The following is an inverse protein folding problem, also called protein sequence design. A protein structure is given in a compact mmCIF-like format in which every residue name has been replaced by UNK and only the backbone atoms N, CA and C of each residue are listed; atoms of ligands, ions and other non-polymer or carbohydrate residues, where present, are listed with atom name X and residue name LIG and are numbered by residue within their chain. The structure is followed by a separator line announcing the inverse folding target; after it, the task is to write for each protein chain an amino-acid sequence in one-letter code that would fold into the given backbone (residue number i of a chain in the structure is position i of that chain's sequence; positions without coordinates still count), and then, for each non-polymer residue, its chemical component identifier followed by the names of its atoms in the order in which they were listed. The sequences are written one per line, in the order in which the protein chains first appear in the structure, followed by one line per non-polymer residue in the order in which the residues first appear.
data_IF_938602085209
#
_entry.id   IF_938602085209
#
_cell.length_a   1.000
_cell.length_b   1.000
_cell.length_c   1.000
_cell.angle_alpha   90.00
_cell.angle_beta   90.00
_cell.angle_gamma   90.00
#
_symmetry.space_group_name_H-M   'P 1'
#
loop_
_entity.id
_entity.type
_entity.pdbx_description
1 polymer ?
#
# COMPACT_ATOMS: atom_id res chain seq x y z
N UNK A 1 -15.13 -11.21 10.29
CA UNK A 1 -14.30 -10.58 10.07
C UNK A 1 -13.14 -10.21 11.01
N UNK A 2 -12.30 -10.46 11.32
CA UNK A 2 -11.14 -11.08 11.96
C UNK A 2 -9.83 -9.50 11.55
N UNK A 3 -10.01 -8.40 11.01
CA UNK A 3 -9.38 -7.27 10.89
C UNK A 3 -9.89 -6.37 11.28
N UNK A 4 -8.99 -5.25 12.21
CA UNK A 4 -9.65 -4.26 12.66
C UNK A 4 -9.92 -3.30 11.43
N UNK A 5 -10.99 -2.63 11.34
CA UNK A 5 -11.49 -1.52 10.30
C UNK A 5 -10.73 -0.61 11.17
N UNK A 6 -9.96 0.37 10.57
CA UNK A 6 -9.17 1.84 10.66
C UNK A 6 -10.25 3.08 9.80
N UNK A 7 -10.83 3.76 10.70
CA UNK A 7 -11.46 5.28 9.82
C UNK A 7 -10.38 5.71 9.23
N UNK A 8 -11.01 6.57 8.08
CA UNK A 8 -10.07 7.24 7.45
C UNK A 8 -9.18 8.43 8.21
N UNK A 9 -9.67 9.16 9.02
CA UNK A 9 -9.34 9.91 10.13
C UNK A 9 -8.14 9.17 10.69
N UNK A 10 -7.87 8.50 11.34
CA UNK A 10 -6.77 7.87 11.77
C UNK A 10 -5.86 7.36 10.41
N UNK A 11 -6.23 7.32 9.73
CA UNK A 11 -5.20 6.77 8.43
C UNK A 11 -4.64 8.15 8.06
N UNK A 12 -5.49 9.33 8.11
CA UNK A 12 -4.91 10.64 7.69
C UNK A 12 -3.74 11.08 8.71
N UNK A 13 -4.11 11.22 10.24
CA UNK A 13 -3.52 11.24 10.89
C UNK A 13 -2.18 10.72 11.14
N UNK A 14 -2.33 9.45 11.11
CA UNK A 14 -0.64 8.64 11.09
C UNK A 14 0.48 8.81 10.09
N UNK A 15 -0.16 9.43 9.11
CA UNK A 15 0.24 9.46 7.65
C UNK A 15 1.38 9.17 7.52
N UNK A 16 1.18 7.86 6.90
CA UNK A 16 1.98 6.81 6.69
C UNK A 16 2.74 6.83 5.37
N UNK A 17 4.23 6.89 5.39
CA UNK A 17 5.11 6.86 4.12
C UNK A 17 5.20 6.05 3.02
N UNK A 18 4.31 4.89 3.34
CA UNK A 18 4.09 3.39 2.03
C UNK A 18 2.71 3.05 2.73
N UNK A 19 1.53 2.85 1.36
CA UNK A 19 0.62 2.02 1.29
C UNK A 19 0.98 1.06 0.18
N UNK A 20 0.37 -0.38 1.06
CA UNK A 20 0.42 -1.31 0.14
C UNK A 20 -0.65 -1.71 -0.06
N UNK A 21 -0.93 -1.80 -1.57
CA UNK A 21 -2.71 -2.02 -1.97
C UNK A 21 -2.18 -3.33 -2.74
N UNK A 22 -3.67 -4.18 -2.27
CA UNK A 22 -3.55 -5.75 -2.19
C UNK A 22 -4.54 -6.20 -2.97
N UNK A 23 -4.93 -5.38 -3.73
CA UNK A 23 -6.82 -5.74 -4.35
C UNK A 23 -7.36 -4.94 -5.75
N UNK A 24 -5.77 -4.74 -6.19
CA UNK A 24 -5.72 -4.45 -7.84
C UNK A 24 -6.31 -5.18 -8.44
N UNK A 25 -6.11 -6.55 -8.32
CA UNK A 25 -6.69 -7.24 -9.89
C UNK A 25 -7.69 -7.97 -9.46
N UNK A 26 -8.49 -7.97 -8.16
CA UNK A 26 -9.89 -8.73 -8.11
C UNK A 26 -10.86 -7.80 -7.74
N UNK A 27 -10.38 -6.66 -7.56
CA UNK A 27 -11.17 -5.55 -7.47
C UNK A 27 -11.08 -3.62 -8.01
N UNK A 28 -9.80 -3.98 -8.90
CA UNK A 28 -9.58 -2.79 -9.57
C UNK A 28 -9.26 -1.68 -9.02
N UNK A 29 -8.93 -1.65 -8.29
CA UNK A 29 -7.90 -0.50 -7.42
C UNK A 29 -7.14 -0.04 -8.13
N UNK A 30 -6.24 1.44 -7.86
CA UNK A 30 -5.31 1.97 -7.81
C UNK A 30 -4.08 2.65 -7.15
N UNK A 31 -3.33 3.41 -7.20
CA UNK A 31 -2.97 3.63 -6.89
C UNK A 31 -3.44 5.63 -6.72
N UNK A 32 -4.20 5.72 -8.08
CA UNK A 32 -4.59 7.31 -8.51
C UNK A 32 -6.36 6.83 -7.42
N UNK A 33 -6.95 5.82 -7.53
CA UNK A 33 -8.31 5.55 -6.90
C UNK A 33 -7.73 5.59 -5.20
N UNK A 34 -6.67 5.13 -5.00
CA UNK A 34 -6.95 5.77 -3.47
C UNK A 34 -6.10 6.88 -2.78
N UNK A 35 -5.24 7.73 -4.09
CA UNK A 35 -5.06 8.83 -4.08
C UNK A 35 -6.40 9.69 -3.78
N UNK A 36 -6.98 9.14 -4.51
CA UNK A 36 -8.52 10.03 -4.92
C UNK A 36 -9.67 10.54 -3.69
N UNK A 37 -9.10 9.19 -2.51
CA UNK A 37 -9.69 9.07 -1.13
C UNK A 37 -10.09 10.58 -0.77
N UNK A 38 -11.09 10.96 0.10
CA UNK A 38 -11.55 12.24 0.46
C UNK A 38 -10.48 12.36 2.05
N UNK A 39 -9.50 13.43 1.25
CA UNK A 39 -8.52 13.61 2.88
C UNK A 39 -7.21 12.78 2.44
N UNK A 40 -6.95 12.16 1.38
CA UNK A 40 -5.73 11.32 1.07
C UNK A 40 -4.84 11.82 0.10
N UNK A 41 -4.90 12.84 -1.01
CA UNK A 41 -4.14 13.46 -1.40
C UNK A 41 -3.06 14.22 -0.51
N UNK A 42 -2.79 14.58 0.39
CA UNK A 42 -2.07 15.15 1.42
C UNK A 42 -1.15 14.20 1.95
N UNK A 43 -1.42 13.01 1.75
CA UNK A 43 -0.71 11.81 2.29
C UNK A 43 0.63 11.68 2.15
N UNK A 44 1.77 11.42 3.03
CA UNK A 44 3.44 10.93 2.47
C UNK A 44 3.29 10.28 1.85
N UNK A 45 2.30 9.20 1.47
CA UNK A 45 2.47 8.09 1.12
C UNK A 45 2.20 8.50 -0.61
N UNK A 46 1.08 9.15 -0.82
CA UNK A 46 0.73 9.72 -1.68
C UNK A 46 1.77 10.90 -2.52
N UNK A 47 2.01 11.77 -2.00
CA UNK A 47 2.66 13.01 -2.91
C UNK A 47 4.26 12.52 -2.82
N UNK A 48 4.65 11.32 -2.31
CA UNK A 48 5.49 11.06 -2.64
C UNK A 48 5.80 9.58 -3.73
N UNK A 49 4.68 9.43 -4.11
CA UNK A 49 3.94 8.42 -5.37
C UNK A 49 4.71 7.13 -4.41
N UNK A 50 4.18 6.93 -3.26
CA UNK A 50 4.82 5.55 -2.51
C UNK A 50 3.80 4.53 -2.36
N UNK A 51 2.52 4.73 -2.64
CA UNK A 51 1.76 3.55 -3.09
C UNK A 51 2.14 2.41 -4.09
N UNK A 52 2.12 1.16 -3.37
CA UNK A 52 3.05 0.05 -3.88
C UNK A 52 2.13 -0.98 -4.06
N UNK A 53 1.65 -0.49 -5.82
CA UNK A 53 0.12 -1.81 -6.10
C UNK A 53 1.01 -3.46 -5.87
N UNK A 54 0.83 -4.00 -5.71
CA UNK A 54 0.88 -5.56 -5.03
C UNK A 54 0.20 -6.64 -6.05
N UNK A 55 0.55 -7.74 -6.71
CA UNK A 55 -0.10 -8.46 -7.51
C UNK A 55 -0.99 -9.21 -6.12
N UNK A 56 -2.20 -8.89 -6.10
CA UNK A 56 -2.90 -9.90 -5.41
C UNK A 56 -3.00 -11.27 -4.92
N UNK A 57 -2.71 -11.90 -6.13
CA UNK A 57 -2.65 -13.16 -5.84
C UNK A 57 -1.52 -13.82 -5.30
N UNK A 58 -0.49 -13.56 -5.43
CA UNK A 58 1.06 -13.34 -4.46
C UNK A 58 0.46 -12.72 -3.08
N UNK A 59 -0.03 -11.57 -2.92
CA UNK A 59 -0.18 -11.07 -1.63
C UNK A 59 -0.85 -11.52 -0.64
N UNK A 60 -1.89 -12.23 -1.15
CA UNK A 60 -3.42 -13.07 -0.46
C UNK A 60 -3.00 -14.36 0.01
N UNK A 61 -1.56 -15.13 -1.27
CA UNK A 61 -1.28 -16.39 -0.95
C UNK A 61 0.02 -16.82 -0.29
N UNK A 62 0.61 -16.83 0.63
CA UNK A 62 1.68 -16.84 1.37
C UNK A 62 2.51 -18.29 1.47
N UNK A 63 2.33 -18.92 -0.10
CA UNK A 63 2.53 -19.99 -0.34
C UNK A 63 4.36 -20.13 -1.11
N UNK A 64 4.84 -20.90 -2.00
CA UNK A 64 5.19 -20.58 -2.44
C UNK A 64 6.39 -19.46 -3.17
N UNK A 65 6.07 -18.29 -3.65
CA UNK A 65 5.64 -17.19 -3.65
C UNK A 65 6.27 -15.81 -3.07
N UNK A 66 6.15 -16.53 -1.70
CA UNK A 66 6.03 -15.52 -0.37
C UNK A 66 7.74 -14.69 -0.20
N UNK A 67 8.83 -15.65 -1.20
CA UNK A 67 9.79 -14.56 -0.91
C UNK A 67 10.12 -13.15 -2.46
N UNK A 68 9.01 -13.49 -3.28
CA UNK A 68 8.64 -12.24 -4.38
C UNK A 68 8.09 -11.46 -3.77
N UNK A 69 7.09 -11.29 -2.79
CA UNK A 69 6.69 -10.77 -1.99
C UNK A 69 7.15 -9.82 -0.52
N UNK A 70 8.04 -10.27 -0.53
CA UNK A 70 9.48 -10.00 0.32
C UNK A 70 9.96 -8.95 -0.41
N UNK A 71 10.24 -9.80 -1.60
CA UNK A 71 11.44 -8.71 -2.26
C UNK A 71 10.78 -7.11 -3.20
N UNK A 72 9.16 -7.74 -2.94
CA UNK A 72 8.46 -6.32 -3.30
C UNK A 72 8.37 -5.36 -2.23
N UNK A 73 8.22 -5.93 -0.94
CA UNK A 73 7.95 -5.01 0.13
C UNK A 73 9.58 -4.39 0.41
N UNK A 74 10.56 -5.11 0.86
CA UNK A 74 11.82 -4.58 0.58
C UNK A 74 12.25 -3.81 -0.01
N UNK A 75 12.00 -3.94 -1.23
CA UNK A 75 12.74 -2.98 -2.14
C UNK A 75 11.62 -1.88 -2.17
N UNK A 76 10.55 -1.63 -1.99
CA UNK A 76 9.91 -0.60 -1.56
C UNK A 76 10.29 0.41 -0.47
N UNK A 77 10.28 -0.39 0.81
CA UNK A 77 11.34 -0.16 2.22
C UNK A 77 12.35 0.78 2.21
N UNK A 78 13.32 -0.08 0.86
CA UNK A 78 14.46 0.62 0.68
C UNK A 78 14.72 1.76 -0.20
N UNK A 79 13.50 2.00 -1.31
CA UNK A 79 13.70 3.62 -1.89
C UNK A 79 13.22 4.39 -0.81
N UNK A 80 12.15 4.27 0.08
CA UNK A 80 11.88 5.29 0.35
C UNK A 80 12.92 5.86 1.64
N UNK A 81 13.62 4.23 2.10
CA UNK A 81 14.77 5.02 2.80
C UNK A 81 16.06 5.55 2.20
N UNK A 82 15.75 5.40 0.88
CA UNK A 82 16.85 6.22 -0.01
C UNK A 82 16.77 7.60 -0.26
N UNK A 83 15.81 7.85 -0.20
CA UNK A 83 14.95 9.33 -0.28
C UNK A 83 14.59 9.91 0.69
N UNK A 84 14.92 9.57 2.21
CA UNK A 84 15.17 10.56 3.38
C UNK A 84 16.16 10.59 3.67
#
# INVERSE_FOLDING_TARGET
NEYPQLSAEVIVEKDPDLIFLADVKCCAQSAATVAAREGWGALGAVTNGNIVELDDDIASRWGPRLVELLAQVAGAIAKVSAGS
#
